data_IF_303770378761
#
_entry.id   IF_303770378761
#
_cell.length_a   1.000
_cell.length_b   1.000
_cell.length_c   1.000
_cell.angle_alpha   90.00
_cell.angle_beta   90.00
_cell.angle_gamma   90.00
#
_symmetry.space_group_name_H-M   'P 1'
#
loop_
_entity.id
_entity.type
_entity.pdbx_description
1 polymer ?
#
# COMPACT_ATOMS: atom_id res chain seq x y z
N UNK A 1 0.71 -0.57 14.98
CA UNK A 1 -0.64 0.50 15.32
C UNK A 1 -1.48 -0.45 13.84
N UNK A 2 -2.96 0.18 13.77
CA UNK A 2 -3.47 0.34 13.07
C UNK A 2 -4.74 1.22 13.51
N UNK A 3 -6.06 0.57 12.78
CA UNK A 3 -7.29 1.52 12.80
C UNK A 3 -7.75 0.98 14.34
N UNK A 4 -8.99 1.39 14.50
CA UNK A 4 -9.97 1.23 15.51
C UNK A 4 -10.64 -0.40 15.63
N UNK A 5 -10.77 -0.95 16.40
CA UNK A 5 -12.12 -2.27 15.85
C UNK A 5 -12.95 -1.98 16.10
N UNK A 6 -14.48 -2.14 15.40
CA UNK A 6 -14.72 -3.36 14.33
C UNK A 6 -13.90 -2.99 12.97
N UNK A 7 -12.72 -4.03 12.44
CA UNK A 7 -11.88 -2.84 11.36
C UNK A 7 -11.99 -4.12 10.01
N UNK A 8 -13.21 -4.99 10.04
CA UNK A 8 -13.17 -5.92 8.72
C UNK A 8 -14.84 -6.17 8.94
N UNK A 9 -15.40 -6.31 7.80
CA UNK A 9 -17.33 -7.07 7.57
C UNK A 9 -16.75 -7.75 6.43
N UNK A 10 -17.72 -8.82 7.21
CA UNK A 10 -18.12 -9.68 5.31
C UNK A 10 -19.63 -8.97 4.26
N UNK A 11 -18.98 -8.76 3.17
CA UNK A 11 -20.30 -8.41 2.55
C UNK A 11 -20.49 -9.66 1.61
N UNK A 12 -21.67 -9.46 1.19
CA UNK A 12 -22.22 -10.65 0.30
C UNK A 12 -20.95 -11.44 -0.86
N UNK A 13 -20.69 -10.38 -1.59
CA UNK A 13 -20.35 -11.36 -2.65
C UNK A 13 -18.13 -10.53 -1.97
N UNK A 14 -18.18 -10.25 -0.75
CA UNK A 14 -15.96 -10.24 -0.61
C UNK A 14 -16.49 -9.49 0.89
N UNK A 15 -15.41 -9.04 1.09
CA UNK A 15 -14.92 -8.63 2.32
C UNK A 15 -14.89 -6.53 2.40
N UNK A 16 -15.31 -6.17 3.42
CA UNK A 16 -14.91 -4.90 3.79
C UNK A 16 -13.78 -4.51 4.74
N UNK A 17 -12.50 -3.57 4.71
CA UNK A 17 -11.82 -3.45 5.25
C UNK A 17 -11.21 -2.40 5.72
N UNK A 18 -10.62 -1.80 7.08
CA UNK A 18 -10.28 -0.68 7.20
C UNK A 18 -8.71 -0.84 8.45
N UNK A 19 -8.62 -1.61 7.80
CA UNK A 19 -7.12 -2.48 8.54
C UNK A 19 -5.78 -1.21 9.09
N UNK A 20 -6.02 -0.32 7.95
CA UNK A 20 -4.83 1.05 8.45
C UNK A 20 -3.04 0.54 8.41
N UNK A 21 -2.80 -0.54 7.77
CA UNK A 21 -1.28 -0.96 7.51
C UNK A 21 -0.89 -1.12 8.55
N UNK A 22 -1.29 -2.22 9.30
CA UNK A 22 -0.61 -2.04 10.67
C UNK A 22 0.52 -3.45 10.79
N UNK A 23 1.65 -2.93 11.17
CA UNK A 23 2.56 -3.74 10.99
C UNK A 23 4.19 -3.19 11.65
N UNK A 24 4.51 -3.73 11.99
CA UNK A 24 5.95 -3.66 13.27
C UNK A 24 6.92 -2.56 13.04
N UNK A 25 6.45 -2.35 11.59
CA UNK A 25 8.21 -1.31 11.07
C UNK A 25 9.05 -2.35 10.36
N UNK A 26 10.01 -1.50 9.16
CA UNK A 26 10.40 -1.68 8.72
C UNK A 26 11.87 -2.85 9.14
N UNK A 27 12.64 -2.06 10.34
CA UNK A 27 13.56 -2.54 11.04
C UNK A 27 12.95 -4.25 11.62
N UNK A 28 11.90 -4.16 12.19
CA UNK A 28 11.49 -5.32 12.79
C UNK A 28 11.30 -6.29 11.71
N UNK A 29 10.81 -6.16 10.88
CA UNK A 29 10.34 -6.69 9.15
C UNK A 29 11.84 -7.28 9.09
N UNK A 30 12.74 -6.72 8.76
CA UNK A 30 14.42 -7.24 8.30
C UNK A 30 14.49 -8.02 8.99
N UNK A 31 14.66 -7.95 10.81
CA UNK A 31 15.29 -8.66 11.66
C UNK A 31 14.68 -10.18 11.79
N UNK A 32 13.43 -9.91 12.40
CA UNK A 32 12.47 -10.94 12.48
C UNK A 32 11.93 -11.79 11.08
N UNK A 33 11.49 -10.98 10.34
CA UNK A 33 10.08 -11.94 9.47
C UNK A 33 11.16 -11.71 7.70
N UNK A 34 12.12 -11.36 7.73
CA UNK A 34 12.84 -11.71 6.23
C UNK A 34 13.96 -12.76 6.90
N UNK A 35 14.39 -12.15 8.08
CA UNK A 35 15.64 -13.34 8.43
C UNK A 35 15.27 -14.52 8.64
N UNK A 36 13.83 -14.73 8.85
CA UNK A 36 13.01 -15.97 9.60
C UNK A 36 12.84 -16.88 7.64
N UNK A 37 12.41 -15.73 7.34
CA UNK A 37 11.89 -16.70 5.70
C UNK A 37 13.39 -16.93 5.04
N UNK A 38 14.46 -16.61 5.05
CA UNK A 38 15.45 -16.73 4.61
C UNK A 38 16.46 -17.81 5.16
N UNK A 39 15.72 -18.62 6.21
CA UNK A 39 16.55 -19.12 7.19
C UNK A 39 15.78 -20.83 6.87
N UNK A 40 14.67 -20.86 6.42
CA UNK A 40 13.54 -21.51 6.22
C UNK A 40 13.34 -21.86 5.07
N UNK A 41 13.17 -20.99 4.26
CA UNK A 41 12.80 -21.01 2.87
C UNK A 41 13.76 -20.07 1.90
N UNK A 42 14.82 -20.37 2.08
CA UNK A 42 16.06 -19.73 1.27
C UNK A 42 15.99 -19.16 -0.11
N UNK A 43 14.72 -20.06 -0.73
CA UNK A 43 14.73 -20.07 -2.45
C UNK A 43 13.42 -18.88 -2.62
N UNK A 44 13.08 -19.08 -1.84
CA UNK A 44 11.57 -18.42 -1.72
C UNK A 44 11.57 -16.64 -2.11
N UNK A 45 11.22 -16.52 -3.54
CA UNK A 45 11.43 -14.70 -3.60
C UNK A 45 10.01 -14.06 -2.87
N UNK A 46 10.61 -13.02 -2.35
CA UNK A 46 9.64 -11.66 -1.95
C UNK A 46 9.46 -10.78 -2.65
N UNK A 47 8.06 -10.27 -2.90
CA UNK A 47 7.81 -8.69 -3.22
C UNK A 47 7.38 -8.57 -1.79
N UNK A 48 8.01 -7.29 -1.68
CA UNK A 48 7.53 -6.35 -0.82
C UNK A 48 6.98 -5.57 -0.82
N UNK A 49 5.58 -5.50 0.20
CA UNK A 49 4.87 -3.97 -0.20
C UNK A 49 5.34 -3.12 0.75
N UNK A 50 5.31 -1.92 0.29
CA UNK A 50 6.20 -1.19 0.70
C UNK A 50 5.02 0.22 1.23
N UNK A 51 4.94 0.80 1.63
CA UNK A 51 4.16 2.23 2.49
C UNK A 51 4.54 3.10 3.13
N UNK A 52 4.69 4.33 2.61
CA UNK A 52 4.94 5.58 3.76
C UNK A 52 4.16 7.05 3.56
N UNK A 53 4.18 7.88 4.25
CA UNK A 53 3.82 9.11 4.32
C UNK A 53 4.42 10.52 3.63
N UNK A 54 5.35 10.14 3.32
CA UNK A 54 6.32 11.17 2.46
C UNK A 54 7.41 10.28 2.13
N UNK A 55 7.86 11.55 0.65
CA UNK A 55 8.98 10.53 -0.30
C UNK A 55 10.11 10.11 0.45
N UNK A 56 9.91 10.90 1.60
CA UNK A 56 11.48 10.47 2.38
C UNK A 56 10.95 9.08 2.89
N UNK A 57 9.85 9.09 3.13
CA UNK A 57 9.66 7.12 3.93
C UNK A 57 10.00 6.10 2.85
N UNK A 58 9.08 6.38 1.71
CA UNK A 58 9.28 5.89 0.71
C UNK A 58 10.50 5.55 0.27
N UNK A 59 11.42 6.54 0.22
CA UNK A 59 12.56 6.30 -0.17
C UNK A 59 13.46 5.64 0.90
N UNK A 60 13.38 5.99 2.14
CA UNK A 60 14.23 5.43 3.49
C UNK A 60 13.43 3.71 3.65
N UNK A 61 12.23 3.18 3.70
CA UNK A 61 11.91 2.17 3.71
C UNK A 61 12.15 1.52 2.01
N UNK A 62 11.95 1.50 0.95
CA UNK A 62 12.71 0.94 -0.22
C UNK A 62 14.09 0.48 0.24
N UNK A 63 14.95 1.86 0.10
CA UNK A 63 16.57 1.06 0.51
C UNK A 63 16.73 0.52 1.19
N UNK A 64 16.20 0.20 2.81
CA UNK A 64 16.46 -1.01 3.63
C UNK A 64 15.77 -2.05 3.23
N UNK A 65 14.33 -2.12 2.53
CA UNK A 65 14.14 -3.57 2.49
C UNK A 65 14.39 -3.95 1.39
N UNK A 66 14.67 -3.16 0.08
CA UNK A 66 15.41 -4.03 -1.23
C UNK A 66 17.26 -4.50 -0.71
N UNK A 67 17.42 -4.59 0.52
CA UNK A 67 18.70 -4.88 0.80
C UNK A 67 18.80 -6.49 0.80
N UNK A 68 17.66 -6.74 1.88
CA UNK A 68 17.05 -8.08 1.94
C UNK A 68 17.18 -8.95 1.02
N UNK A 69 18.31 -10.53 1.08
CA UNK A 69 18.40 -11.03 0.04
C UNK A 69 17.18 -11.99 -0.81
N UNK A 70 16.39 -12.07 -0.05
CA UNK A 70 14.95 -12.75 -0.78
C UNK A 70 13.86 -11.71 -0.64
N UNK A 71 14.39 -10.44 -0.68
CA UNK A 71 13.78 -9.31 -1.64
C UNK A 71 13.74 -9.26 -2.97
N UNK A 72 12.77 -9.58 -3.88
CA UNK A 72 13.14 -9.34 -5.70
C UNK A 72 13.00 -8.47 -6.03
N UNK A 73 11.56 -8.19 -5.30
CA UNK A 73 10.97 -6.70 -6.27
C UNK A 73 10.26 -5.63 -4.57
N UNK A 74 9.91 -4.30 -5.21
CA UNK A 74 8.90 -3.79 -4.34
C UNK A 74 7.53 -3.39 -5.09
N UNK A 75 6.36 -4.02 -3.99
CA UNK A 75 5.15 -3.69 -4.34
C UNK A 75 4.86 -2.11 -3.75
N UNK A 76 5.04 -0.91 -4.38
CA UNK A 76 5.15 0.56 -3.89
C UNK A 76 3.53 0.46 -3.54
N UNK A 77 2.87 0.83 -2.24
CA UNK A 77 1.60 1.35 -2.04
C UNK A 77 1.26 2.61 -1.53
N UNK A 78 1.07 3.12 -3.09
CA UNK A 78 0.84 4.73 -3.11
C UNK A 78 -0.91 5.19 -2.59
N UNK A 79 -1.86 4.24 -2.14
CA UNK A 79 -3.04 3.76 -3.11
C UNK A 79 -4.11 3.45 -1.90
N UNK A 80 -3.18 3.45 -0.86
CA UNK A 80 -4.14 2.78 0.37
C UNK A 80 -5.19 3.84 1.11
N UNK A 81 -6.39 3.59 1.10
CA UNK A 81 -7.78 4.67 1.36
C UNK A 81 -7.70 4.75 3.03
N UNK A 82 -6.73 4.14 3.62
CA UNK A 82 -7.24 3.81 5.25
C UNK A 82 -5.89 4.24 5.68
N UNK A 83 -5.12 5.65 5.23
CA UNK A 83 -4.39 6.79 5.84
C UNK A 83 -4.92 7.93 5.30
N UNK A 84 -4.19 8.67 5.97
CA UNK A 84 -4.43 9.92 5.51
C UNK A 84 -2.92 10.48 5.63
N UNK A 85 -2.65 11.27 4.79
CA UNK A 85 -1.37 11.36 3.65
C UNK A 85 -1.04 13.51 4.48
N UNK A 86 -2.25 13.60 5.05
CA UNK A 86 -1.70 15.20 4.91
C UNK A 86 -1.93 16.02 4.03
N UNK A 87 -2.46 15.56 2.87
CA UNK A 87 -2.71 16.27 1.26
C UNK A 87 -3.98 16.98 1.18
N UNK A 88 -4.58 17.60 1.91
CA UNK A 88 -6.62 17.48 1.99
C UNK A 88 -7.25 16.67 2.01
N UNK A 89 -6.37 15.27 2.53
CA UNK A 89 -7.62 14.53 2.00
C UNK A 89 -7.33 13.78 0.80
N UNK A 90 -6.41 14.28 0.03
CA UNK A 90 -6.39 13.66 -1.27
C UNK A 90 -5.02 13.04 -0.74
N UNK A 91 -5.03 11.38 -1.47
CA UNK A 91 -4.32 10.02 -1.35
C UNK A 91 -3.28 10.91 -2.44
N UNK A 92 -2.16 10.14 -2.16
CA UNK A 92 -0.79 10.40 -3.42
C UNK A 92 -0.74 9.66 -4.58
N UNK A 93 -1.83 8.55 -4.48
CA UNK A 93 -2.12 7.79 -5.83
C UNK A 93 -3.33 8.15 -6.41
N UNK A 94 -4.00 9.58 -6.04
CA UNK A 94 -4.92 10.26 -6.91
C UNK A 94 -4.33 11.37 -7.83
N UNK A 95 -3.01 12.26 -7.33
CA UNK A 95 -2.46 12.97 -7.97
C UNK A 95 -1.40 12.67 -8.59
N UNK A 96 -1.50 12.93 -10.36
CA UNK A 96 -0.14 12.29 -10.67
C UNK A 96 1.55 12.71 -10.50
N UNK A 97 1.12 13.91 -10.05
CA UNK A 97 2.70 14.88 -9.79
C UNK A 97 2.79 14.28 -8.34
N UNK A 98 2.75 14.16 -7.68
CA UNK A 98 2.67 13.31 -5.87
C UNK A 98 2.82 11.72 -6.22
N UNK A 99 2.30 11.21 -6.82
CA UNK A 99 2.58 9.91 -7.48
C UNK A 99 4.09 9.83 -8.38
N UNK A 100 4.07 10.76 -9.17
CA UNK A 100 5.49 10.57 -9.87
C UNK A 100 6.73 10.83 -8.78
N UNK A 101 6.57 11.58 -7.69
CA UNK A 101 7.45 12.24 -6.73
C UNK A 101 7.65 11.30 -5.79
N UNK A 102 6.71 10.19 -5.53
CA UNK A 102 6.91 9.31 -4.12
C UNK A 102 7.38 7.84 -5.06
N UNK A 103 7.27 7.97 -6.30
CA UNK A 103 7.83 6.11 -7.10
C UNK A 103 9.04 7.14 -7.65
N UNK A 104 9.55 8.00 -7.82
CA UNK A 104 10.40 8.23 -7.97
C UNK A 104 12.06 8.46 -6.91
N UNK A 105 11.63 8.82 -5.90
CA UNK A 105 12.01 8.25 -4.71
C UNK A 105 12.27 7.14 -3.98
N UNK A 106 11.54 6.26 -4.45
CA UNK A 106 11.54 4.67 -4.36
C UNK A 106 12.49 3.85 -5.01
N UNK A 107 12.09 4.55 -6.30
CA UNK A 107 13.08 3.76 -7.53
C UNK A 107 14.42 4.07 -7.30
N UNK A 108 14.95 5.41 -7.11
CA UNK A 108 16.54 5.74 -6.90
C UNK A 108 16.82 5.04 -5.63
N UNK A 109 15.80 4.68 -4.44
CA UNK A 109 16.64 4.13 -3.30
C UNK A 109 16.48 2.92 -3.13
N UNK A 110 16.30 2.15 -4.44
CA UNK A 110 15.59 0.48 -4.47
C UNK A 110 16.88 0.07 -5.22
N UNK A 111 17.53 -1.24 -4.58
CA UNK A 111 18.36 -2.07 -5.18
C UNK A 111 17.79 -3.44 -6.19
N UNK A 112 16.08 -3.12 -6.28
CA UNK A 112 15.21 -4.13 -6.81
C UNK A 112 14.36 -3.24 -7.89
N UNK A 113 13.63 -4.47 -8.76
CA UNK A 113 12.80 -3.85 -9.33
C UNK A 113 11.69 -3.18 -8.71
N UNK A 114 10.89 -1.96 -9.20
CA UNK A 114 9.55 -1.37 -8.14
C UNK A 114 8.54 -1.21 -9.03
N UNK A 115 7.34 -2.09 -8.57
CA UNK A 115 5.82 -2.38 -9.01
C UNK A 115 5.28 -1.48 -8.26
N UNK A 116 4.21 -0.35 -9.00
CA UNK A 116 3.44 0.62 -8.34
C UNK A 116 1.94 -0.02 -7.90
N UNK A 117 1.35 -0.15 -6.76
CA UNK A 117 -0.07 -0.74 -6.75
C UNK A 117 -0.87 0.77 -7.11
N UNK A 118 -1.64 0.89 -7.76
CA UNK A 118 -2.57 2.10 -8.42
C UNK A 118 -3.78 1.68 -7.60
N UNK A 119 -4.25 3.15 -7.23
CA UNK A 119 -5.61 3.11 -6.79
C UNK A 119 -6.87 2.97 -7.67
N UNK A 120 -7.90 2.70 -7.79
CA UNK A 120 -9.32 2.64 -8.48
C UNK A 120 -9.66 3.92 -8.28
N UNK A 121 -9.88 4.66 -7.30
CA UNK A 121 -10.89 5.83 -6.76
C UNK A 121 -10.26 7.26 -7.44
N UNK A 122 -9.91 7.15 -8.65
CA UNK A 122 -9.31 8.09 -9.66
C UNK A 122 -10.20 8.21 -10.93
N UNK A 123 -10.68 9.43 -11.48
CA UNK A 123 -11.68 9.85 -12.79
C UNK A 123 -11.19 9.08 -13.97
N UNK A 124 -9.74 8.98 -13.81
CA UNK A 124 -8.66 8.65 -14.82
C UNK A 124 -7.18 8.08 -14.40
N UNK A 125 -7.45 6.58 -14.59
CA UNK A 125 -6.21 5.63 -13.93
C UNK A 125 -4.78 6.18 -15.13
N UNK A 126 -5.10 6.44 -15.62
CA UNK A 126 -3.94 6.38 -17.18
C UNK A 126 -2.79 7.51 -16.54
N UNK A 127 -3.74 8.31 -16.40
CA UNK A 127 -3.06 9.54 -15.63
C UNK A 127 -1.65 9.17 -14.71
N UNK A 128 -2.03 8.63 -13.30
CA UNK A 128 -1.26 8.11 -12.44
C UNK A 128 -0.08 6.68 -12.87
N UNK A 129 -0.78 5.93 -13.74
CA UNK A 129 0.17 4.97 -14.17
C UNK A 129 1.04 5.61 -15.49
N UNK A 130 0.93 6.46 -16.06
CA UNK A 130 1.71 7.25 -17.31
C UNK A 130 2.78 8.10 -15.88
N UNK A 131 2.70 8.56 -14.94
CA UNK A 131 2.70 9.26 -13.77
C UNK A 131 4.14 8.09 -13.55
N UNK A 132 4.12 7.27 -12.82
CA UNK A 132 4.45 6.08 -12.37
C UNK A 132 5.69 5.60 -12.91
N UNK A 133 5.04 5.28 -14.58
CA UNK A 133 5.96 4.90 -15.66
C UNK A 133 7.06 5.59 -16.60
N UNK A 134 6.58 7.25 -16.17
CA UNK A 134 7.40 8.03 -16.70
C UNK A 134 8.62 8.32 -15.37
N UNK A 135 8.12 7.83 -13.68
CA UNK A 135 8.64 7.94 -12.94
C UNK A 135 10.31 6.70 -12.21
N UNK A 136 10.35 6.07 -13.50
CA UNK A 136 10.73 4.47 -13.64
C UNK A 136 10.25 3.20 -12.84
N UNK A 137 9.09 2.93 -12.84
CA UNK A 137 8.94 2.20 -12.75
C UNK A 137 8.76 0.71 -13.28
N UNK A 138 9.18 -0.10 -12.55
CA UNK A 138 9.51 -1.45 -13.79
C UNK A 138 7.50 -2.03 -14.18
N UNK A 139 6.99 -1.62 -13.26
CA UNK A 139 5.70 -2.19 -13.63
C UNK A 139 4.67 -1.75 -12.71
N UNK A 140 3.16 -2.02 -13.19
CA UNK A 140 1.68 -1.38 -12.20
C UNK A 140 1.09 -2.86 -12.26
N UNK A 141 0.74 -2.63 -10.47
CA UNK A 141 -0.52 -3.50 -9.68
C UNK A 141 -1.84 -3.00 -10.07
N UNK A 142 -2.54 -3.28 -10.65
CA UNK A 142 -3.91 -3.04 -10.66
C UNK A 142 -4.89 -3.95 -9.89
N UNK A 143 -5.63 -3.59 -9.10
CA UNK A 143 -5.74 -2.47 -8.23
C UNK A 143 -6.27 -2.79 -6.97
N UNK A 144 -5.71 -1.37 -6.41
CA UNK A 144 -6.00 -1.35 -4.50
C UNK A 144 -7.59 -1.76 -4.84
N UNK A 145 -8.24 -1.69 -3.34
CA UNK A 145 -9.36 -2.30 -3.09
C UNK A 145 -10.57 -0.93 -3.31
N UNK A 146 -11.76 -1.13 -3.80
CA UNK A 146 -12.68 0.34 -3.94
C UNK A 146 -12.97 0.38 -2.77
N UNK A 147 -13.45 1.83 -2.65
CA UNK A 147 -14.03 2.45 -1.34
C UNK A 147 -15.09 2.20 -1.06
N UNK A 148 -15.27 1.86 -0.29
CA UNK A 148 -16.62 1.33 0.10
C UNK A 148 -17.38 1.39 1.70
N UNK A 149 -18.49 1.29 1.89
CA UNK A 149 -19.53 1.33 3.32
C UNK A 149 -20.45 0.40 3.43
N UNK A 150 -20.42 -0.79 4.46
CA UNK A 150 -21.96 -0.91 5.29
C UNK A 150 -22.61 -0.66 6.07
N UNK A 151 -23.40 -0.52 6.28
CA UNK A 151 -24.23 0.30 7.42
C UNK A 151 -24.99 -1.08 7.96
N UNK A 152 -25.33 -1.02 9.45
CA UNK A 152 -26.07 -2.38 10.27
C UNK A 152 -27.64 -1.40 9.49
N UNK A 153 -28.42 -2.55 9.49
CA UNK A 153 -29.56 -1.69 8.93
C UNK A 153 -30.72 -1.44 10.01
N UNK A 154 -30.87 -1.80 11.36
CA UNK A 154 -30.76 -1.68 12.19
C UNK A 154 -30.88 -0.21 13.16
N UNK A 155 -29.72 0.18 13.20
CA UNK A 155 -28.95 1.08 13.51
C UNK A 155 -28.48 2.05 12.85
N UNK A 156 -28.51 2.19 11.63
CA UNK A 156 -28.24 3.19 10.53
C UNK A 156 -26.83 3.16 10.88
N UNK A 157 -25.95 2.53 11.18
CA UNK A 157 -24.65 3.25 11.51
C UNK A 157 -23.36 2.12 10.85
N UNK A 158 -22.37 2.34 10.38
CA UNK A 158 -21.31 1.87 9.73
C UNK A 158 -20.60 0.74 10.71
N UNK A 159 -20.88 -0.64 10.06
CA UNK A 159 -20.58 -1.82 10.78
C UNK A 159 -18.68 -1.40 10.98
N UNK A 160 -17.90 -1.02 10.68
CA UNK A 160 -16.43 -0.99 10.43
C UNK A 160 -15.83 0.81 11.22
N UNK A 161 -15.42 0.46 12.28
CA UNK A 161 -15.03 1.77 12.97
C UNK A 161 -14.57 2.90 12.29
N UNK A 162 -13.94 2.73 11.37
CA UNK A 162 -13.63 3.80 10.87
C UNK A 162 -14.40 4.20 9.46
N UNK A 163 -16.25 3.88 9.53
CA UNK A 163 -16.70 4.14 8.70
C UNK A 163 -16.91 3.77 7.54
N UNK A 164 -15.76 3.95 6.55
CA UNK A 164 -15.00 3.50 5.25
C UNK A 164 -14.49 2.60 5.21
N UNK A 165 -14.32 1.92 4.11
CA UNK A 165 -12.83 0.75 4.19
C UNK A 165 -12.97 0.16 2.52
N UNK A 166 -11.79 -0.31 2.33
CA UNK A 166 -11.59 -1.24 0.93
C UNK A 166 -12.60 -2.40 1.04
N UNK A 167 -12.90 -2.31 -0.16
CA UNK A 167 -13.92 -3.47 -0.71
C UNK A 167 -13.37 -4.16 -1.69
N UNK A 168 -13.01 -5.59 -1.33
CA UNK A 168 -12.74 -6.80 -1.93
C UNK A 168 -13.59 -8.05 -2.01
N UNK A 169 -13.28 -8.63 -3.34
CA UNK A 169 -14.18 -9.94 -3.88
C UNK A 169 -14.67 -9.77 -5.03
#
# INVERSE_FOLDING_TARGET
>A
FGNPTPRVAETPAGMLNAIGLQNPGVDVVLAEKLSWLVQHYPELPIIANVAGFSNEEYATVSRKISQAPNVKAIELNISCPNVDHGNNGLLIGQVPELAYDAVKAAVEASSVPVYVKLTPSVADITQVAKAAEDAGASGLTMINTLVGMRFDLKTGKPIIANGTGGMSG
#
